data_IF_081699469530
#
_entry.id   IF_081699469530
#
_cell.length_a   1.000
_cell.length_b   1.000
_cell.length_c   1.000
_cell.angle_alpha   90.00
_cell.angle_beta   90.00
_cell.angle_gamma   90.00
#
_symmetry.space_group_name_H-M   'P 1'
#
loop_
_entity.id
_entity.type
_entity.pdbx_description
1 polymer ?
#
# COMPACT_ATOMS: atom_id res chain seq x y z
N UNK A 1 26.35 -57.33 -25.84
CA UNK A 1 26.41 -55.80 -26.88
C UNK A 1 25.39 -55.10 -25.97
N UNK A 2 26.21 -54.24 -25.72
CA UNK A 2 25.72 -53.08 -24.44
C UNK A 2 24.43 -51.99 -25.01
N UNK A 3 23.19 -52.36 -23.64
CA UNK A 3 22.04 -51.87 -24.21
C UNK A 3 22.34 -50.27 -22.94
N UNK A 4 21.95 -49.49 -24.22
CA UNK A 4 22.57 -48.09 -23.79
C UNK A 4 21.26 -47.05 -22.45
N UNK A 5 21.35 -46.90 -21.07
CA UNK A 5 20.65 -46.90 -20.17
C UNK A 5 20.81 -45.11 -20.40
N UNK A 6 20.04 -44.27 -20.73
CA UNK A 6 19.40 -42.71 -20.82
C UNK A 6 19.37 -42.34 -19.26
N UNK A 7 20.31 -41.63 -18.66
CA UNK A 7 20.46 -41.27 -17.37
C UNK A 7 19.66 -40.03 -17.38
N UNK A 8 18.58 -39.51 -17.12
CA UNK A 8 18.06 -38.43 -17.16
C UNK A 8 18.43 -37.77 -15.60
N UNK A 9 20.09 -36.83 -16.00
CA UNK A 9 20.48 -36.44 -14.96
C UNK A 9 19.49 -35.13 -14.69
N UNK A 10 19.12 -35.14 -13.77
CA UNK A 10 17.86 -33.78 -13.19
C UNK A 10 19.14 -32.74 -12.94
N UNK A 11 19.25 -31.28 -13.91
CA UNK A 11 19.88 -30.30 -13.78
C UNK A 11 19.09 -29.27 -13.03
N UNK A 12 19.43 -29.63 -11.49
CA UNK A 12 19.57 -28.63 -10.35
C UNK A 12 19.89 -27.80 -10.35
N UNK A 13 19.01 -26.73 -11.60
CA UNK A 13 19.65 -24.88 -11.53
C UNK A 13 19.60 -24.64 -9.84
N UNK A 14 20.82 -24.62 -9.76
CA UNK A 14 20.96 -23.35 -8.16
C UNK A 14 20.21 -22.41 -8.86
N UNK A 15 19.50 -21.90 -8.39
CA UNK A 15 19.01 -20.67 -9.27
C UNK A 15 19.47 -19.72 -8.11
N UNK A 16 20.98 -18.47 -9.07
CA UNK A 16 20.96 -17.62 -8.01
C UNK A 16 19.98 -17.16 -7.32
N UNK A 17 20.26 -15.93 -6.54
CA UNK A 17 19.50 -15.05 -5.94
C UNK A 17 18.92 -14.27 -6.68
N UNK A 18 18.21 -14.88 -7.17
CA UNK A 18 16.85 -13.88 -8.34
C UNK A 18 16.19 -12.63 -7.44
N UNK A 19 16.75 -11.58 -7.63
CA UNK A 19 15.81 -10.79 -7.20
C UNK A 19 14.49 -10.04 -8.11
N UNK A 20 13.47 -9.78 -7.39
CA UNK A 20 11.90 -9.89 -8.51
C UNK A 20 12.24 -8.05 -8.98
N UNK A 21 12.09 -8.06 -9.98
CA UNK A 21 11.61 -6.51 -10.48
C UNK A 21 10.00 -6.13 -9.56
N UNK A 22 10.60 -4.87 -9.48
CA UNK A 22 8.82 -3.81 -8.67
C UNK A 22 7.80 -3.66 -9.38
N UNK A 23 7.83 -4.32 -10.66
CA UNK A 23 6.66 -4.61 -11.50
C UNK A 23 6.16 -6.05 -11.15
N UNK A 24 7.29 -6.90 -10.67
CA UNK A 24 6.79 -8.28 -10.99
C UNK A 24 6.40 -8.54 -9.24
N UNK A 25 7.12 -7.84 -7.89
CA UNK A 25 7.15 -7.71 -7.20
C UNK A 25 5.32 -6.83 -6.63
N UNK A 26 5.08 -5.61 -7.68
CA UNK A 26 4.02 -4.97 -7.25
C UNK A 26 2.68 -6.01 -7.93
N UNK A 27 2.57 -6.94 -9.46
CA UNK A 27 1.56 -7.79 -9.23
C UNK A 27 1.37 -8.71 -8.33
N UNK A 28 2.16 -9.11 -7.60
CA UNK A 28 2.16 -10.47 -7.14
C UNK A 28 1.42 -10.11 -5.91
N UNK A 29 1.88 -8.99 -4.75
CA UNK A 29 1.33 -8.28 -4.07
C UNK A 29 -0.55 -7.77 -4.47
N UNK A 30 -0.54 -7.54 -5.98
CA UNK A 30 -1.82 -7.09 -6.16
C UNK A 30 -2.93 -8.36 -5.93
N UNK A 31 -1.78 -9.50 -6.82
CA UNK A 31 -2.56 -11.10 -6.85
C UNK A 31 -3.06 -11.81 -5.68
N UNK A 32 -2.16 -11.06 -4.23
CA UNK A 32 -2.23 -11.93 -3.21
C UNK A 32 -3.28 -10.91 -2.14
N UNK A 33 -3.49 -9.73 -3.13
CA UNK A 33 -4.40 -8.82 -2.29
C UNK A 33 -6.00 -9.22 -2.08
N UNK A 34 -6.47 -9.05 -1.19
CA UNK A 34 -7.71 -9.54 -1.33
C UNK A 34 -8.66 -10.24 0.12
N UNK A 35 -9.81 -10.12 0.49
CA UNK A 35 -10.52 -11.14 1.37
C UNK A 35 -10.29 -12.59 0.88
N UNK A 36 -9.53 -13.33 1.61
CA UNK A 36 -9.63 -15.18 1.62
C UNK A 36 -10.26 -16.08 2.70
N UNK A 37 -10.50 -17.13 2.03
CA UNK A 37 -11.18 -18.21 3.30
C UNK A 37 -10.33 -18.88 2.71
N UNK A 38 -9.82 -19.79 4.59
CA UNK A 38 -8.50 -20.50 4.50
C UNK A 38 -9.90 -22.14 4.40
N UNK A 39 -9.46 -22.89 3.32
CA UNK A 39 -10.36 -23.81 3.08
C UNK A 39 -10.17 -25.47 3.65
N UNK A 40 -8.56 -25.11 3.82
CA UNK A 40 -7.77 -26.14 4.67
C UNK A 40 -6.23 -25.83 5.46
N UNK A 41 -5.89 -26.64 5.99
CA UNK A 41 -4.59 -26.32 6.35
C UNK A 41 -3.88 -27.81 7.32
N UNK A 42 -3.27 -28.27 6.84
CA UNK A 42 -2.33 -29.24 6.87
C UNK A 42 -1.02 -29.20 7.29
N UNK A 43 -1.35 -29.45 8.83
CA UNK A 43 -0.20 -29.44 9.97
C UNK A 43 1.14 -30.28 10.22
N UNK A 44 2.09 -30.51 9.93
CA UNK A 44 2.54 -31.89 10.20
C UNK A 44 1.90 -33.18 9.59
N UNK A 45 1.51 -32.99 8.71
CA UNK A 45 0.43 -34.13 7.97
C UNK A 45 -1.13 -34.61 8.90
N UNK A 46 -1.32 -33.56 9.38
CA UNK A 46 -2.48 -33.53 10.31
C UNK A 46 -3.71 -32.18 9.41
N UNK A 47 -4.12 -32.79 8.55
CA UNK A 47 -5.67 -32.30 7.86
C UNK A 47 -6.02 -31.72 8.53
N UNK A 48 -6.78 -30.19 9.17
CA UNK A 48 -7.38 -29.66 9.91
C UNK A 48 -8.84 -29.23 8.67
N UNK A 49 -9.85 -29.80 8.51
CA UNK A 49 -10.71 -28.89 8.00
C UNK A 49 -11.45 -27.85 8.11
N UNK A 50 -12.14 -27.08 7.07
CA UNK A 50 -12.80 -25.86 7.42
C UNK A 50 -13.31 -25.27 8.36
N UNK A 51 -13.80 -26.06 9.17
CA UNK A 51 -14.59 -25.98 10.22
C UNK A 51 -14.52 -25.76 11.75
N UNK A 52 -13.20 -26.64 12.03
CA UNK A 52 -12.35 -26.31 12.71
C UNK A 52 -11.59 -24.53 12.74
N UNK A 53 -10.97 -25.19 11.72
CA UNK A 53 -10.63 -23.18 11.53
C UNK A 53 -11.15 -22.44 11.71
N UNK A 54 -12.37 -22.45 11.40
CA UNK A 54 -13.14 -21.31 11.63
C UNK A 54 -13.64 -21.14 13.38
N UNK A 55 -13.76 -21.91 14.06
CA UNK A 55 -14.18 -21.97 15.49
C UNK A 55 -13.18 -21.85 16.27
N UNK A 56 -11.56 -22.23 15.94
CA UNK A 56 -10.22 -22.09 16.65
C UNK A 56 -9.49 -21.45 16.25
N UNK A 57 -9.38 -21.13 15.00
CA UNK A 57 -7.99 -20.31 14.98
C UNK A 57 -8.21 -19.13 14.04
N UNK A 58 -9.23 -19.47 13.15
CA UNK A 58 -9.32 -18.41 12.20
C UNK A 58 -10.93 -17.78 12.29
N UNK A 59 -11.51 -16.59 12.98
CA UNK A 59 -12.95 -16.37 12.66
C UNK A 59 -13.65 -16.18 11.40
N UNK A 60 -15.00 -17.11 11.18
CA UNK A 60 -15.02 -17.15 10.16
C UNK A 60 -14.53 -17.68 8.70
N UNK A 61 -13.43 -18.68 9.43
CA UNK A 61 -12.17 -18.65 8.33
C UNK A 61 -11.53 -17.52 7.20
N UNK A 62 -12.26 -16.12 7.77
CA UNK A 62 -11.86 -15.32 6.99
C UNK A 62 -10.17 -14.37 7.21
N UNK A 63 -9.34 -14.26 6.28
CA UNK A 63 -8.15 -13.88 6.49
C UNK A 63 -8.04 -12.73 5.30
N UNK A 64 -7.72 -11.08 5.57
CA UNK A 64 -7.41 -10.21 4.41
C UNK A 64 -6.09 -10.03 4.55
N UNK A 65 -5.70 -10.28 3.23
CA UNK A 65 -4.25 -9.83 2.57
C UNK A 65 -4.07 -8.59 2.38
N UNK A 66 -3.72 -7.49 3.00
CA UNK A 66 -3.15 -5.92 2.25
C UNK A 66 -2.19 -5.80 2.95
N UNK A 67 -1.53 -4.73 1.93
CA UNK A 67 -0.44 -3.72 2.77
C UNK A 67 0.77 -5.36 3.43
N UNK A 68 1.25 -5.96 2.63
CA UNK A 68 2.05 -6.69 3.26
C UNK A 68 1.82 -7.63 4.57
N UNK A 69 0.82 -7.32 4.84
CA UNK A 69 -0.23 -8.22 6.31
C UNK A 69 -0.57 -9.01 6.31
N UNK A 70 -1.24 -9.84 6.80
CA UNK A 70 -2.18 -10.79 6.41
C UNK A 70 -3.20 -10.91 8.03
N UNK A 71 -4.08 -10.48 7.86
CA UNK A 71 -5.06 -9.77 9.12
C UNK A 71 -6.27 -10.93 9.32
N UNK A 72 -6.59 -11.44 10.53
CA UNK A 72 -7.24 -12.01 10.81
C UNK A 72 -8.24 -11.96 12.31
N UNK A 73 -8.63 -12.36 12.68
CA UNK A 73 -9.50 -12.37 14.19
C UNK A 73 -9.40 -13.97 14.95
N UNK A 74 -9.16 -13.97 16.42
CA UNK A 74 -8.98 -15.06 17.09
C UNK A 74 -10.55 -15.76 17.44
N UNK A 75 -11.50 -16.37 16.73
CA UNK A 75 -12.58 -16.79 17.42
C UNK A 75 -12.62 -16.93 18.81
N UNK A 76 -11.94 -17.20 19.53
CA UNK A 76 -11.80 -17.55 20.90
C UNK A 76 -11.57 -16.35 22.02
N UNK A 77 -10.74 -15.61 21.40
CA UNK A 77 -10.50 -14.54 22.30
C UNK A 77 -11.53 -12.64 21.58
N UNK A 78 -11.53 -13.15 20.40
CA UNK A 78 -12.04 -11.90 19.70
C UNK A 78 -10.90 -10.46 19.22
N UNK A 79 -9.71 -11.20 19.11
CA UNK A 79 -8.56 -10.47 19.02
C UNK A 79 -7.99 -10.52 17.64
N UNK A 80 -7.69 -9.26 17.22
CA UNK A 80 -7.04 -9.15 15.89
C UNK A 80 -5.78 -9.48 15.65
N UNK A 81 -5.36 -10.48 15.19
CA UNK A 81 -4.07 -10.65 14.62
C UNK A 81 -3.84 -10.41 13.55
N UNK A 82 -2.77 -9.55 12.98
CA UNK A 82 -1.83 -8.82 12.45
C UNK A 82 -0.19 -9.75 12.13
N UNK A 83 -0.27 -10.52 10.88
CA UNK A 83 1.33 -11.00 10.85
C UNK A 83 1.36 -10.45 9.30
N UNK A 84 2.55 -9.79 9.37
CA UNK A 84 3.78 -9.16 8.35
C UNK A 84 4.26 -10.63 6.88
N UNK A 85 4.42 -10.12 6.17
CA UNK A 85 5.04 -10.52 5.14
C UNK A 85 6.24 -10.56 4.04
N UNK A 86 6.97 -10.57 3.59
CA UNK A 86 7.60 -10.62 2.23
C UNK A 86 7.94 -11.95 1.19
N UNK A 87 7.50 -11.42 -0.14
CA UNK A 87 7.66 -12.42 -1.05
C UNK A 87 8.53 -12.21 -2.27
N UNK A 88 9.14 -13.44 -2.55
CA UNK A 88 9.73 -13.36 -4.01
C UNK A 88 9.35 -14.13 -5.09
N UNK A 89 8.01 -13.38 -5.96
CA UNK A 89 7.70 -14.03 -6.89
C UNK A 89 8.77 -14.18 -8.14
N UNK A 90 9.90 -14.12 -8.38
CA UNK A 90 10.59 -14.36 -9.25
C UNK A 90 11.24 -15.57 -9.49
N UNK A 91 11.37 -16.35 -8.03
CA UNK A 91 11.95 -18.18 -7.97
C UNK A 91 10.88 -18.72 -7.93
N UNK A 92 11.49 -20.13 -8.24
CA UNK A 92 10.59 -21.32 -8.30
C UNK A 92 11.14 -21.99 -7.53
N UNK A 93 10.42 -22.65 -6.76
CA UNK A 93 8.99 -22.40 -6.39
C UNK A 93 8.93 -20.46 -5.67
N UNK A 94 8.03 -20.11 -6.00
CA UNK A 94 7.91 -18.37 -5.54
C UNK A 94 7.77 -18.47 -4.24
N UNK A 95 8.66 -17.86 -3.40
CA UNK A 95 8.87 -17.62 -2.16
C UNK A 95 8.36 -16.49 -1.52
N UNK A 96 7.76 -17.26 0.08
CA UNK A 96 7.01 -16.32 0.95
C UNK A 96 8.04 -16.32 2.26
N UNK A 97 8.12 -15.45 3.35
CA UNK A 97 8.79 -15.74 4.50
C UNK A 97 7.04 -14.58 5.33
N UNK A 98 6.65 -15.67 6.35
CA UNK A 98 5.81 -14.77 7.29
C UNK A 98 6.43 -14.38 8.57
N UNK A 99 5.87 -13.73 8.71
CA UNK A 99 6.55 -12.76 10.38
C UNK A 99 5.27 -13.11 11.08
N UNK A 100 5.86 -14.41 11.71
CA UNK A 100 5.22 -14.85 13.29
C UNK A 100 4.68 -14.10 13.99
N UNK A 101 3.67 -14.60 15.55
CA UNK A 101 3.36 -13.22 16.47
C UNK A 101 4.71 -13.29 17.10
N UNK A 102 5.96 -13.41 17.38
CA UNK A 102 6.99 -13.95 18.08
C UNK A 102 8.03 -13.18 17.72
N UNK A 103 7.86 -12.53 16.01
CA UNK A 103 8.84 -11.88 14.90
C UNK A 103 10.01 -13.08 14.32
N UNK A 104 9.57 -13.79 14.57
CA UNK A 104 10.57 -14.99 14.06
C UNK A 104 9.71 -14.93 12.07
N UNK A 105 11.17 -15.50 11.54
CA UNK A 105 10.57 -15.51 9.83
C UNK A 105 10.02 -16.69 9.75
N UNK A 106 9.23 -16.85 9.60
CA UNK A 106 9.05 -18.94 9.03
C UNK A 106 8.91 -18.73 7.27
N UNK A 107 10.30 -19.30 6.72
CA UNK A 107 10.51 -18.92 5.08
C UNK A 107 9.07 -20.46 4.47
N UNK A 108 8.88 -19.90 3.49
CA UNK A 108 7.80 -20.50 2.97
C UNK A 108 7.87 -20.31 1.35
N UNK A 109 6.83 -21.34 0.81
CA UNK A 109 6.77 -21.20 -0.77
C UNK A 109 4.97 -20.86 -0.81
N UNK A 110 4.93 -20.13 -2.20
CA UNK A 110 3.52 -19.90 -2.65
C UNK A 110 3.25 -20.30 -4.08
N UNK A 111 1.94 -20.91 -3.98
CA UNK A 111 1.51 -20.83 -5.81
C UNK A 111 0.02 -20.04 -5.69
N UNK A 112 -0.33 -20.03 -7.17
CA UNK A 112 -1.78 -19.99 -7.24
C UNK A 112 -2.65 -21.24 -8.11
N UNK A 113 -3.47 -21.91 -7.79
CA UNK A 113 -3.94 -22.76 -8.25
C UNK A 113 -5.47 -22.88 -9.05
N UNK A 114 -5.56 -21.63 -10.43
CA UNK A 114 -6.81 -21.53 -10.74
C UNK A 114 -7.65 -20.17 -9.25
N UNK A 115 -7.88 -20.58 -8.80
CA UNK A 115 -8.82 -19.16 -7.79
C UNK A 115 -7.92 -19.61 -6.32
N UNK A 116 -7.24 -20.48 -6.21
CA UNK A 116 -6.93 -21.37 -4.84
C UNK A 116 -5.47 -20.72 -4.73
N UNK A 117 -5.27 -19.73 -3.34
CA UNK A 117 -3.74 -19.61 -3.03
C UNK A 117 -3.32 -20.67 -1.74
N UNK A 118 -2.38 -21.57 -2.41
CA UNK A 118 -1.37 -22.32 -1.60
C UNK A 118 -0.40 -21.90 -1.25
N UNK A 119 -0.24 -21.87 0.06
CA UNK A 119 0.66 -21.44 1.15
C UNK A 119 1.61 -22.50 2.01
N UNK A 120 3.23 -22.83 1.23
CA UNK A 120 3.48 -23.65 2.42
C UNK A 120 4.79 -23.08 3.09
N UNK A 121 4.55 -23.08 4.32
CA UNK A 121 5.78 -22.52 5.24
C UNK A 121 6.02 -23.45 6.52
N UNK A 122 7.45 -23.18 7.03
CA UNK A 122 8.00 -24.40 8.05
C UNK A 122 7.94 -23.51 9.38
N UNK A 123 7.09 -24.40 10.73
CA UNK A 123 7.04 -23.48 11.83
C UNK A 123 8.12 -24.48 12.58
N UNK A 124 9.22 -24.54 12.54
CA UNK A 124 10.24 -25.00 13.47
C UNK A 124 11.28 -24.27 13.71
N UNK A 125 11.74 -25.13 15.01
CA UNK A 125 13.21 -24.37 15.61
C UNK A 125 14.29 -24.09 14.46
N UNK A 126 14.41 -24.47 13.65
CA UNK A 126 15.08 -24.31 12.39
C UNK A 126 14.53 -24.51 11.50
N UNK A 127 13.90 -23.18 11.05
CA UNK A 127 13.02 -23.68 9.82
C UNK A 127 13.69 -23.51 8.21
N UNK A 128 13.40 -24.57 8.08
CA UNK A 128 14.03 -24.36 6.35
C UNK A 128 13.47 -24.33 5.22
N UNK A 129 13.54 -24.08 3.94
CA UNK A 129 12.49 -22.77 3.10
C UNK A 129 11.73 -24.33 2.57
N UNK A 130 10.43 -24.64 2.13
CA UNK A 130 10.16 -25.75 1.47
C UNK A 130 10.39 -26.02 0.09
N UNK A 131 10.50 -27.47 -0.33
CA UNK A 131 10.75 -26.95 -1.86
C UNK A 131 9.41 -27.61 -2.92
N UNK A 132 8.44 -27.86 -1.62
CA UNK A 132 7.38 -28.86 -2.55
C UNK A 132 6.09 -28.22 -1.79
N UNK A 133 5.23 -28.16 -2.03
CA UNK A 133 3.58 -27.84 -1.28
C UNK A 133 3.44 -29.33 -0.50
N UNK A 134 3.86 -30.22 0.26
CA UNK A 134 3.42 -31.29 1.32
C UNK A 134 4.10 -31.01 2.77
N UNK A 135 3.32 -31.23 3.47
CA UNK A 135 3.42 -31.18 4.62
C UNK A 135 3.64 -32.92 5.40
N UNK A 136 4.22 -33.64 5.51
CA UNK A 136 4.18 -35.01 5.74
C UNK A 136 4.44 -35.07 7.33
N UNK A 137 4.10 -35.96 8.05
CA UNK A 137 4.52 -36.11 9.14
C UNK A 137 5.84 -35.82 9.67
N UNK A 138 6.15 -35.19 11.20
CA UNK A 138 7.87 -34.99 11.84
C UNK A 138 8.25 -33.56 10.57
N UNK A 139 7.82 -33.35 9.34
CA UNK A 139 8.01 -32.15 8.44
C UNK A 139 8.46 -31.05 9.06
N UNK A 140 7.58 -30.45 10.21
CA UNK A 140 6.99 -29.28 10.71
C UNK A 140 6.67 -28.11 9.54
N UNK A 141 6.10 -28.73 8.82
CA UNK A 141 5.48 -27.64 8.02
C UNK A 141 4.02 -27.54 7.71
N UNK A 142 3.61 -26.63 7.61
CA UNK A 142 2.18 -26.10 7.48
C UNK A 142 2.04 -25.75 5.89
N UNK A 143 0.81 -26.64 5.41
CA UNK A 143 0.14 -26.28 4.27
C UNK A 143 -1.25 -25.51 4.67
N UNK A 144 -1.17 -24.57 4.27
CA UNK A 144 -2.73 -23.64 3.66
C UNK A 144 -3.01 -23.49 2.66
N UNK A 145 -4.66 -23.44 2.18
CA UNK A 145 -5.25 -23.75 1.37
C UNK A 145 -6.64 -22.71 1.13
N UNK A 146 -6.12 -21.80 0.47
CA UNK A 146 -6.52 -20.02 0.65
C UNK A 146 -7.81 -20.74 -0.33
N UNK A 147 -9.17 -19.66 -0.67
CA UNK A 147 -9.80 -19.70 -1.65
C UNK A 147 -10.20 -18.13 -1.44
N UNK A 148 -10.96 -17.87 -2.96
CA UNK A 148 -11.41 -15.99 -3.30
C UNK A 148 -12.83 -16.19 -2.52
N UNK A 149 -12.97 -15.24 -1.31
CA UNK A 149 -14.30 -15.03 -0.19
C UNK A 149 -15.18 -14.66 -1.66
N UNK A 150 -16.42 -15.21 -1.30
CA UNK A 150 -17.48 -14.96 -2.00
C UNK A 150 -18.20 -14.07 -2.18
N UNK A 151 -17.91 -12.95 -1.27
CA UNK A 151 -18.83 -11.60 -0.89
C UNK A 151 -17.23 -10.79 -0.84
N UNK A 152 -17.26 -9.98 -1.93
CA UNK A 152 -16.27 -8.95 -2.25
C UNK A 152 -16.07 -7.70 -1.31
N UNK A 153 -17.56 -7.80 -0.86
CA UNK A 153 -17.89 -6.54 0.23
C UNK A 153 -17.47 -6.86 1.85
N UNK A 154 -17.01 -8.05 2.01
CA UNK A 154 -17.12 -8.46 3.31
C UNK A 154 -15.43 -8.09 3.64
N UNK A 155 -15.22 -6.43 4.55
CA UNK A 155 -14.10 -6.66 5.01
C UNK A 155 -14.06 -6.69 6.14
N UNK A 156 -12.97 -7.40 6.72
CA UNK A 156 -12.38 -7.64 7.50
C UNK A 156 -11.73 -6.28 8.49
N UNK A 157 -12.95 -5.34 8.96
CA UNK A 157 -12.64 -4.03 9.24
C UNK A 157 -10.71 -3.92 9.57
N UNK A 158 -9.98 -2.94 8.90
CA UNK A 158 -8.55 -2.84 9.27
C UNK A 158 -8.68 -1.40 10.08
N UNK A 159 -9.68 -1.64 10.72
CA UNK A 159 -9.94 -0.09 11.80
C UNK A 159 -10.72 -0.87 13.34
N UNK A 160 -9.73 -1.28 13.98
CA UNK A 160 -10.08 -0.80 15.43
C UNK A 160 -9.62 0.03 15.73
N UNK A 161 -10.07 1.15 15.28
CA UNK A 161 -10.53 2.23 16.90
C UNK A 161 -10.32 1.43 18.03
N UNK A 162 -9.15 1.00 18.60
CA UNK A 162 -9.80 1.10 20.40
C UNK A 162 -10.27 1.60 20.49
N UNK A 163 -11.44 2.16 21.02
CA UNK A 163 -12.21 3.27 22.24
C UNK A 163 -11.42 2.33 23.03
N UNK A 164 -11.15 3.61 23.97
CA UNK A 164 -10.54 3.98 25.19
C UNK A 164 -10.82 2.88 25.96
N UNK A 165 -9.68 1.80 26.47
CA UNK A 165 -9.51 1.77 28.02
C UNK A 165 -8.67 3.00 28.22
N UNK A 166 -9.25 3.50 29.10
CA UNK A 166 -8.87 4.31 30.05
C UNK A 166 -8.44 4.03 31.19
N UNK A 167 -7.31 3.83 31.14
CA UNK A 167 -6.14 3.39 32.53
C UNK A 167 -4.64 4.01 32.63
N UNK A 168 -4.70 5.69 33.44
CA UNK A 168 -3.73 5.65 33.65
C UNK A 168 -2.61 5.55 33.13
N UNK A 169 -1.15 5.92 32.39
CA UNK A 169 -0.22 5.19 32.48
C UNK A 169 0.57 6.59 32.61
N UNK A 170 0.94 6.50 33.90
CA UNK A 170 2.17 6.73 34.23
C UNK A 170 3.27 6.36 34.09
N UNK A 171 4.59 6.68 32.74
CA UNK A 171 5.74 6.26 32.63
C UNK A 171 6.53 6.40 33.34
N UNK A 172 6.72 4.85 34.16
CA UNK A 172 8.53 4.81 34.50
C UNK A 172 9.77 5.02 33.91
N UNK A 173 10.13 6.18 34.14
CA UNK A 173 11.67 6.59 33.95
C UNK A 173 11.88 5.12 33.62
N UNK A 174 12.32 4.85 32.57
CA UNK A 174 13.17 3.06 32.30
C UNK A 174 14.70 3.83 32.94
N UNK A 175 15.49 3.39 34.01
CA UNK A 175 16.70 3.38 34.82
C UNK A 175 17.29 2.54 33.69
N UNK A 176 18.52 3.22 33.59
CA UNK A 176 19.57 2.13 32.45
C UNK A 176 19.87 0.54 33.28
N UNK A 177 19.15 0.17 32.17
CA UNK A 177 19.42 -1.79 32.60
C UNK A 177 20.93 -1.99 31.84
N UNK A 178 21.32 -2.53 32.41
CA UNK A 178 23.37 -2.75 32.13
C UNK A 178 22.77 -3.39 30.33
N UNK A 179 23.62 -3.48 29.90
CA UNK A 179 23.74 -3.49 28.58
C UNK A 179 24.13 -5.06 28.08
N UNK A 180 23.47 -6.04 27.81
CA UNK A 180 23.07 -7.16 27.18
C UNK A 180 23.56 -7.18 25.37
N UNK A 181 24.53 -8.04 25.81
CA UNK A 181 25.40 -8.17 24.09
C UNK A 181 24.39 -8.79 23.33
N UNK A 182 24.36 -8.59 22.34
CA UNK A 182 24.12 -9.41 21.04
C UNK A 182 24.67 -10.94 20.96
N UNK A 183 23.36 -11.72 21.36
CA UNK A 183 23.74 -13.42 21.56
C UNK A 183 22.68 -13.25 22.75
N UNK A 184 21.81 -12.42 23.35
CA UNK A 184 20.75 -12.79 24.41
C UNK A 184 19.47 -13.33 23.16
N UNK A 185 18.94 -14.47 24.27
CA UNK A 185 17.58 -15.07 23.82
C UNK A 185 16.75 -13.77 23.27
N UNK A 186 15.59 -14.13 22.44
CA UNK A 186 15.04 -13.57 21.43
C UNK A 186 13.75 -13.07 22.39
N UNK A 187 13.65 -12.14 22.21
CA UNK A 187 12.68 -10.97 23.32
C UNK A 187 11.09 -11.96 23.28
N UNK A 188 10.86 -12.28 24.53
CA UNK A 188 9.46 -12.77 24.76
C UNK A 188 8.15 -12.40 24.14
N UNK A 189 7.57 -12.73 24.11
CA UNK A 189 6.03 -12.68 23.46
C UNK A 189 5.44 -10.98 24.79
N UNK A 190 5.61 -11.43 25.67
CA UNK A 190 5.45 -10.17 26.69
C UNK A 190 6.13 -9.13 26.84
N UNK A 191 7.60 -8.89 26.50
CA UNK A 191 8.25 -7.93 26.01
C UNK A 191 8.03 -7.37 24.54
N UNK A 192 8.00 -8.03 23.81
CA UNK A 192 6.93 -7.95 22.15
C UNK A 192 6.07 -6.88 22.19
N UNK A 193 5.21 -7.73 23.12
CA UNK A 193 4.07 -7.12 23.52
C UNK A 193 3.77 -5.61 23.92
N UNK A 194 4.16 -5.54 25.20
CA UNK A 194 5.14 -4.29 26.01
C UNK A 194 5.48 -3.10 25.07
N UNK A 195 6.65 -3.48 24.16
CA UNK A 195 7.20 -2.37 23.24
C UNK A 195 6.35 -2.11 21.87
N UNK A 196 5.46 -3.21 21.69
CA UNK A 196 4.48 -2.50 20.78
C UNK A 196 3.64 -1.62 21.65
N UNK A 197 2.66 -1.70 22.44
CA UNK A 197 2.28 -0.99 22.94
C UNK A 197 2.11 0.20 23.67
N UNK A 198 3.62 0.71 23.71
CA UNK A 198 4.30 1.93 23.95
C UNK A 198 4.56 2.03 22.33
N UNK A 199 5.04 1.66 21.49
CA UNK A 199 5.36 1.92 20.30
C UNK A 199 3.92 3.01 19.29
N UNK A 200 3.06 1.92 20.27
CA UNK A 200 1.57 2.43 19.11
C UNK A 200 0.76 3.64 19.63
N UNK A 201 -0.28 3.92 18.42
CA UNK A 201 -0.83 5.84 18.31
C UNK A 201 -0.40 6.47 17.45
N UNK A 202 0.12 7.58 17.68
CA UNK A 202 -0.06 8.81 17.26
C UNK A 202 1.27 9.63 17.39
N UNK A 203 1.81 9.79 16.45
CA UNK A 203 3.10 10.53 16.18
C UNK A 203 3.65 11.78 15.74
N UNK A 204 4.01 12.77 16.32
CA UNK A 204 4.42 14.05 15.97
C UNK A 204 6.10 13.69 15.30
N UNK A 205 6.55 13.96 13.93
CA UNK A 205 7.55 13.67 13.43
C UNK A 205 8.32 15.16 14.18
N UNK A 206 9.21 15.45 15.13
CA UNK A 206 10.05 16.47 15.29
C UNK A 206 11.12 16.76 14.37
N UNK A 207 12.46 16.06 13.99
CA UNK A 207 13.23 15.98 13.12
C UNK A 207 13.42 14.79 12.40
N UNK A 208 13.58 14.50 10.98
CA UNK A 208 14.20 13.80 10.28
C UNK A 208 15.75 14.15 9.55
N UNK A 209 16.93 13.58 10.14
CA UNK A 209 18.31 13.49 9.90
C UNK A 209 18.65 12.65 8.93
N UNK A 210 19.07 12.75 7.74
CA UNK A 210 18.91 12.14 6.24
C UNK A 210 20.34 12.51 5.94
N UNK A 211 20.89 11.51 6.17
CA UNK A 211 22.56 11.27 5.85
C UNK A 211 23.06 12.52 6.13
N UNK A 212 23.02 13.21 7.23
CA UNK A 212 23.42 14.23 7.74
C UNK A 212 22.68 15.32 7.52
N UNK A 213 21.60 15.54 6.62
CA UNK A 213 20.43 16.98 6.15
C UNK A 213 19.70 16.82 7.34
N UNK A 214 19.10 17.46 8.19
CA UNK A 214 18.29 17.46 8.87
C UNK A 214 17.41 18.42 8.41
N UNK A 215 15.89 17.51 8.47
CA UNK A 215 14.48 18.07 7.79
C UNK A 215 14.04 19.13 9.23
N UNK A 216 13.96 19.86 9.07
CA UNK A 216 12.48 20.51 10.07
C UNK A 216 11.26 20.15 9.96
N UNK A 217 10.63 20.14 11.05
CA UNK A 217 9.17 20.16 11.30
C UNK A 217 8.46 20.94 10.20
N UNK A 218 8.57 22.20 9.27
CA UNK A 218 7.66 22.87 8.76
C UNK A 218 8.02 22.21 6.99
N UNK A 219 9.19 21.13 7.04
CA UNK A 219 9.18 20.68 5.74
C UNK A 219 8.96 19.16 5.61
N UNK A 220 8.90 18.72 6.75
CA UNK A 220 8.44 17.38 6.94
C UNK A 220 6.80 17.75 6.56
N UNK A 221 5.89 18.46 7.11
CA UNK A 221 4.65 18.73 6.61
C UNK A 221 3.65 19.06 5.39
N UNK A 222 5.24 19.83 4.72
CA UNK A 222 4.70 20.08 3.89
C UNK A 222 5.27 19.43 2.36
N UNK A 223 6.14 18.33 3.13
CA UNK A 223 6.62 17.28 1.57
C UNK A 223 6.72 15.76 2.48
N UNK A 224 6.47 15.04 3.11
CA UNK A 224 6.71 13.77 4.14
C UNK A 224 5.52 13.45 4.55
N UNK A 225 4.94 14.27 5.51
CA UNK A 225 3.62 13.61 6.49
C UNK A 225 2.67 14.43 6.45
N UNK A 226 1.67 14.79 6.03
CA UNK A 226 0.45 15.50 6.30
C UNK A 226 0.63 15.64 7.73
N UNK A 227 0.28 17.02 8.39
CA UNK A 227 0.56 17.96 9.81
C UNK A 227 1.63 17.33 10.41
N UNK A 228 2.40 16.08 9.67
CA UNK A 228 3.71 16.18 10.13
C UNK A 228 3.77 15.12 11.35
N UNK A 229 2.22 14.36 11.27
CA UNK A 229 1.90 13.06 12.00
C UNK A 229 2.30 11.30 11.20
N UNK A 230 2.90 10.69 11.85
CA UNK A 230 3.23 9.33 11.60
C UNK A 230 2.07 8.44 12.59
N UNK A 231 1.35 7.41 12.18
CA UNK A 231 0.64 6.13 12.86
C UNK A 231 1.33 5.02 12.86
N UNK A 232 1.66 4.61 14.16
CA UNK A 232 1.86 3.58 14.32
C UNK A 232 0.92 2.57 15.06
N UNK A 233 0.20 1.52 14.28
CA UNK A 233 -0.12 0.47 14.34
C UNK A 233 0.43 -1.21 15.11
N UNK A 234 0.48 -2.27 15.33
CA UNK A 234 0.82 -3.13 15.98
C UNK A 234 1.62 -3.46 15.11
N UNK A 235 1.53 -3.84 14.07
CA UNK A 235 2.64 -4.29 13.04
C UNK A 235 2.79 -3.45 11.98
N UNK A 236 2.10 -2.00 11.88
CA UNK A 236 2.16 -1.00 10.57
C UNK A 236 2.67 0.12 10.85
N UNK A 237 3.51 0.97 9.97
CA UNK A 237 3.57 2.38 10.08
C UNK A 237 2.97 2.94 8.80
N UNK A 238 2.40 3.98 9.16
CA UNK A 238 2.14 4.56 8.08
C UNK A 238 2.18 6.39 8.33
N UNK A 239 1.80 6.85 6.86
CA UNK A 239 1.84 8.02 7.33
C UNK A 239 1.37 8.84 5.71
N UNK A 240 0.95 9.66 5.60
CA UNK A 240 -0.09 10.53 4.62
C UNK A 240 0.43 11.10 3.53
N UNK A 241 0.90 11.30 2.71
CA UNK A 241 1.65 12.39 1.88
C UNK A 241 1.36 13.54 1.74
N UNK A 242 1.49 14.81 2.03
CA UNK A 242 0.94 15.95 1.66
C UNK A 242 0.69 16.55 0.63
N UNK A 243 1.58 15.95 -0.41
CA UNK A 243 1.57 16.37 -2.12
C UNK A 243 0.78 15.84 -2.70
N UNK A 244 0.64 14.45 -2.37
CA UNK A 244 -0.43 13.28 -3.80
C UNK A 244 -1.22 12.71 -2.65
N UNK A 245 -1.97 12.96 -1.01
CA UNK A 245 -3.07 12.43 -0.68
C UNK A 245 -2.61 11.13 -0.33
N UNK A 246 -1.12 10.16 -1.13
CA UNK A 246 -1.10 8.82 -0.90
C UNK A 246 -0.84 8.22 0.42
N UNK A 247 -1.46 7.16 1.40
CA UNK A 247 -1.08 6.99 2.38
C UNK A 247 0.31 5.63 2.22
N UNK A 248 1.05 6.10 2.54
CA UNK A 248 2.56 5.42 2.66
C UNK A 248 1.84 4.36 3.89
N UNK A 249 3.01 2.82 3.34
CA UNK A 249 2.57 1.94 4.89
C UNK A 249 3.69 1.10 4.59
N UNK A 250 4.29 1.17 5.66
CA UNK A 250 5.24 0.06 6.12
C UNK A 250 4.88 -0.96 7.01
N UNK A 251 5.69 -2.53 6.95
CA UNK A 251 5.05 -3.30 7.96
C UNK A 251 6.55 -2.90 8.68
N UNK A 252 6.50 -3.51 10.12
CA UNK A 252 7.39 -3.63 10.82
C UNK A 252 7.73 -5.08 11.79
N UNK A 253 8.79 -4.95 12.05
CA UNK A 253 9.20 -5.69 13.59
C UNK A 253 10.11 -5.59 14.31
N UNK A 254 10.38 -6.01 15.78
CA UNK A 254 11.19 -5.50 16.99
C UNK A 254 11.76 -6.60 17.09
N UNK A 255 13.03 -6.46 18.30
CA UNK A 255 13.85 -7.42 19.04
C UNK A 255 14.00 -6.10 20.20
N UNK A 256 12.88 -6.18 21.34
CA UNK A 256 13.13 -5.14 22.59
C UNK A 256 14.44 -5.79 23.62
N UNK A 257 14.65 -7.09 23.53
CA UNK A 257 15.69 -7.69 24.38
C UNK A 257 17.58 -7.25 23.87
N UNK A 258 17.70 -6.39 22.65
CA UNK A 258 18.59 -5.95 22.23
C UNK A 258 18.82 -4.78 23.07
N UNK A 259 20.18 -4.28 22.87
CA UNK A 259 20.43 -3.13 23.46
C UNK A 259 21.71 -2.67 22.31
N UNK A 260 21.12 -1.89 21.64
CA UNK A 260 19.96 -1.07 21.50
C UNK A 260 18.78 -2.18 20.98
N UNK A 261 17.53 -1.11 21.29
CA UNK A 261 16.44 -2.24 20.48
C UNK A 261 16.74 -1.96 19.61
N UNK A 262 16.17 -3.19 18.83
CA UNK A 262 16.00 -3.14 17.55
C UNK A 262 14.40 -3.48 16.85
N UNK A 263 14.51 -2.44 15.67
CA UNK A 263 13.48 -2.56 14.55
C UNK A 263 13.75 -2.70 12.94
N UNK A 264 13.31 -3.38 12.44
CA UNK A 264 13.57 -3.60 11.23
C UNK A 264 11.80 -3.33 10.69
N UNK A 265 12.06 -2.16 9.31
CA UNK A 265 11.20 -1.51 8.66
C UNK A 265 10.90 -2.48 7.15
N UNK A 266 10.12 -2.70 7.12
CA UNK A 266 9.65 -3.60 5.72
C UNK A 266 8.82 -2.72 4.80
N UNK A 267 9.47 -2.49 3.59
CA UNK A 267 9.56 -1.38 2.30
C UNK A 267 8.26 -1.71 2.07
N UNK A 268 7.41 -0.97 0.75
CA UNK A 268 6.76 -1.51 -0.30
C UNK A 268 7.73 -2.28 -1.22
N UNK A 269 8.45 -2.54 -1.65
CA UNK A 269 9.43 -3.59 -2.00
C UNK A 269 9.72 -4.56 -1.60
N UNK A 270 9.62 -4.79 -0.56
CA UNK A 270 9.68 -6.47 0.85
C UNK A 270 11.29 -6.17 0.99
N UNK A 271 12.43 -5.05 0.68
CA UNK A 271 13.53 -4.93 1.09
C UNK A 271 13.62 -4.35 2.91
N UNK A 272 14.20 -4.93 3.51
CA UNK A 272 14.37 -4.90 4.86
C UNK A 272 15.17 -3.77 5.47
N UNK A 273 14.85 -2.57 6.16
CA UNK A 273 15.92 -1.30 6.54
C UNK A 273 15.69 -1.76 8.26
N UNK A 274 17.33 -2.16 8.68
CA UNK A 274 17.72 -2.40 9.69
C UNK A 274 17.41 -1.33 10.34
N UNK A 275 17.34 -1.77 11.51
CA UNK A 275 17.18 0.26 12.93
C UNK A 275 17.75 -0.30 14.16
N UNK A 276 17.41 0.74 15.40
CA UNK A 276 17.46 0.80 16.25
C UNK A 276 16.57 1.92 16.95
N UNK A 277 15.69 1.34 17.96
CA UNK A 277 14.77 2.63 18.64
C UNK A 277 15.06 2.62 20.06
N UNK A 278 14.76 3.75 20.90
CA UNK A 278 14.73 3.98 21.89
C UNK A 278 13.78 4.78 22.18
N UNK A 279 13.23 5.00 23.76
CA UNK A 279 11.99 6.21 24.05
C UNK A 279 12.49 6.46 25.30
N UNK A 280 12.93 8.00 25.08
CA UNK A 280 13.28 9.10 25.81
C UNK A 280 11.81 9.86 26.71
N UNK A 281 11.25 9.50 27.13
CA UNK A 281 10.24 10.06 28.30
C UNK A 281 9.40 10.08 27.33
N UNK A 282 8.63 11.26 26.73
CA UNK A 282 7.58 11.21 25.52
C UNK A 282 7.80 10.98 23.88
N UNK A 283 9.74 10.85 23.68
CA UNK A 283 10.08 10.74 22.61
C UNK A 283 10.37 9.39 22.30
N UNK A 284 10.10 9.29 20.84
CA UNK A 284 10.51 7.79 20.25
C UNK A 284 11.45 8.11 19.36
N UNK A 285 12.74 7.64 19.46
CA UNK A 285 14.10 7.86 18.49
C UNK A 285 14.34 6.66 17.40
N UNK A 286 14.37 6.79 16.48
CA UNK A 286 14.31 5.82 15.21
C UNK A 286 15.47 5.66 14.43
N UNK A 287 16.06 5.14 14.30
CA UNK A 287 17.69 5.40 13.70
C UNK A 287 17.31 4.04 12.66
N UNK A 288 17.51 4.19 11.20
CA UNK A 288 16.90 3.32 9.89
C UNK A 288 18.46 3.46 9.00
N UNK A 289 18.53 2.53 8.40
CA UNK A 289 19.36 2.36 6.91
C UNK A 289 18.72 2.92 5.98
N UNK A 290 19.74 3.14 4.78
CA UNK A 290 18.82 3.67 3.56
C UNK A 290 18.29 2.01 2.23
N UNK A 291 19.01 1.32 3.08
CA UNK A 291 19.44 0.15 1.75
C UNK A 291 19.63 -0.90 3.08
N UNK A 292 19.12 -2.21 2.76
CA UNK A 292 18.99 -3.81 3.21
C UNK A 292 20.90 -3.90 2.97
N UNK A 293 21.44 -3.62 2.34
CA UNK A 293 22.68 -4.37 2.56
C UNK A 293 23.65 -3.77 3.13
N UNK A 294 23.06 -2.72 4.04
CA UNK A 294 23.85 -2.05 5.31
C UNK A 294 23.43 -2.78 6.47
N UNK A 295 25.05 -2.90 7.53
CA UNK A 295 24.67 -3.31 8.77
C UNK A 295 24.02 -2.07 10.03
N UNK A 296 23.12 -3.09 10.45
CA UNK A 296 22.15 -2.61 11.73
C UNK A 296 23.36 -1.38 12.39
N UNK A 297 22.23 0.08 12.60
CA UNK A 297 23.14 0.93 13.51
C UNK A 297 23.46 0.69 14.80
N UNK A 298 24.43 0.78 15.36
CA UNK A 298 24.46 0.49 16.71
C UNK A 298 24.69 2.05 17.52
N UNK A 299 24.68 2.90 17.07
CA UNK A 299 24.03 4.17 17.64
C UNK A 299 23.43 5.56 16.98
N UNK A 300 22.48 5.91 17.54
CA UNK A 300 21.38 7.22 17.57
C UNK A 300 21.96 8.27 16.77
N UNK A 301 22.61 8.02 15.54
CA UNK A 301 22.96 9.37 14.52
C UNK A 301 23.24 8.92 13.18
N UNK A 302 22.95 9.72 11.97
CA UNK A 302 22.94 9.71 10.87
C UNK A 302 24.07 11.13 10.21
N UNK A 303 25.35 10.66 10.60
CA UNK A 303 25.98 11.84 10.19
C UNK A 303 26.19 11.86 8.55
N UNK A 304 26.40 12.82 7.64
CA UNK A 304 26.93 12.82 6.48
C UNK A 304 27.78 11.46 5.83
N UNK A 305 27.36 10.67 4.66
CA UNK A 305 27.63 9.29 4.78
C UNK A 305 27.54 7.79 5.25
N UNK A 306 27.13 8.17 6.02
CA UNK A 306 26.30 7.34 7.07
C UNK A 306 25.39 6.08 6.18
N UNK A 307 24.99 6.59 5.33
CA UNK A 307 23.30 6.17 4.74
C UNK A 307 22.17 5.84 5.40
N UNK A 308 22.53 6.63 6.82
CA UNK A 308 21.10 6.18 7.68
C UNK A 308 19.86 7.46 8.02
N UNK A 309 19.01 7.02 8.58
CA UNK A 309 17.79 7.98 8.76
C UNK A 309 17.58 8.17 10.04
N UNK A 310 17.78 8.97 11.06
CA UNK A 310 17.20 8.94 12.00
C UNK A 310 15.92 10.08 12.20
N UNK A 311 14.64 9.50 13.23
CA UNK A 311 13.44 9.96 13.11
C UNK A 311 13.68 10.60 14.86
N UNK A 312 13.11 11.92 15.26
CA UNK A 312 12.68 12.04 16.61
C UNK A 312 11.38 12.22 16.89
N UNK A 313 10.42 11.27 17.36
CA UNK A 313 8.92 11.56 17.01
C UNK A 313 8.81 11.70 18.84
N UNK A 314 7.71 12.71 18.80
CA UNK A 314 6.99 12.91 19.99
C UNK A 314 5.53 12.48 19.97
N UNK A 315 5.22 11.47 20.92
CA UNK A 315 3.89 11.01 21.26
C UNK A 315 2.82 12.23 21.57
N UNK A 316 1.67 11.96 20.48
CA UNK A 316 0.61 12.74 20.89
C UNK A 316 -0.60 12.25 21.71
N UNK A 317 -0.18 12.53 22.61
CA UNK A 317 -1.44 12.44 23.12
C UNK A 317 -3.11 12.50 22.83
N UNK A 318 -4.01 11.63 22.64
CA UNK A 318 -4.90 12.32 22.35
C UNK A 318 -5.79 13.08 23.51
N UNK A 319 -5.73 14.46 22.49
CA UNK A 319 -6.46 15.60 23.96
C UNK A 319 -7.69 14.95 23.88
N UNK A 320 -8.42 14.61 25.59
CA UNK A 320 -9.49 15.05 25.67
C UNK A 320 -10.67 15.35 24.73
N UNK A 321 -11.48 14.59 23.85
CA UNK A 321 -12.56 15.41 23.20
C UNK A 321 -13.40 16.68 23.87
N UNK A 322 -12.89 17.03 25.05
CA UNK A 322 -13.78 18.16 25.76
C UNK A 322 -12.62 19.11 25.42
N UNK A 323 -12.84 19.82 24.43
CA UNK A 323 -12.26 21.53 24.58
C UNK A 323 -11.21 21.70 22.89
N UNK A 324 -11.85 21.01 21.81
CA UNK A 324 -11.52 21.82 20.23
C UNK A 324 -13.31 22.74 20.49
N UNK A 325 -13.05 23.76 20.04
CA UNK A 325 -13.69 24.25 18.94
C UNK A 325 -13.18 23.37 17.76
N UNK A 326 -14.96 23.18 17.26
CA UNK A 326 -14.74 21.97 16.63
C UNK A 326 -13.95 22.35 15.25
N UNK A 327 -13.66 21.53 14.98
CA UNK A 327 -12.91 21.16 13.98
C UNK A 327 -13.38 21.00 12.76
N UNK A 328 -14.02 22.57 11.57
CA UNK A 328 -14.56 22.84 10.82
C UNK A 328 -15.23 21.72 10.17
N UNK A 329 -16.43 21.01 10.49
CA UNK A 329 -17.03 20.14 9.92
C UNK A 329 -16.38 19.28 8.47
N UNK A 330 -15.70 18.08 9.09
CA UNK A 330 -15.31 17.21 8.00
C UNK A 330 -16.57 17.94 6.75
N UNK A 331 -15.81 17.93 5.43
CA UNK A 331 -16.97 17.54 4.44
C UNK A 331 -17.69 16.75 4.24
N UNK A 332 -19.37 17.02 4.42
CA UNK A 332 -19.71 15.65 4.10
C UNK A 332 -19.70 14.92 2.73
N UNK A 333 -20.16 13.80 2.61
CA UNK A 333 -19.81 12.97 1.31
C UNK A 333 -20.20 14.11 0.24
N UNK A 334 -21.29 14.36 0.07
CA UNK A 334 -22.01 15.29 -0.88
C UNK A 334 -20.56 16.82 -1.26
N UNK A 335 -20.23 17.13 0.03
CA UNK A 335 -19.24 18.16 -0.25
C UNK A 335 -17.89 17.94 -0.71
N UNK A 336 -17.45 16.96 -0.34
CA UNK A 336 -16.29 16.31 -0.87
C UNK A 336 -16.65 15.78 -2.65
N UNK A 337 -17.96 15.16 -2.61
CA UNK A 337 -18.45 15.09 -4.20
C UNK A 337 -18.22 16.31 -4.68
N UNK A 338 -18.86 17.49 -4.40
CA UNK A 338 -18.47 18.81 -5.24
C UNK A 338 -16.82 19.03 -5.32
N UNK A 339 -16.29 19.52 -4.27
CA UNK A 339 -14.90 19.78 -4.15
C UNK A 339 -14.32 18.62 -5.21
N UNK A 340 -14.27 17.58 -5.45
CA UNK A 340 -13.89 17.04 -6.63
C UNK A 340 -14.18 17.45 -7.82
N UNK A 341 -15.29 17.36 -7.97
CA UNK A 341 -16.12 18.11 -9.57
C UNK A 341 -15.94 19.00 -9.37
N UNK A 342 -15.59 19.74 -8.79
CA UNK A 342 -14.61 21.32 -8.71
C UNK A 342 -13.70 21.39 -9.17
N UNK A 343 -12.52 20.29 -8.92
CA UNK A 343 -11.31 20.26 -9.32
C UNK A 343 -10.83 19.13 -10.74
N UNK A 344 -12.07 18.63 -11.12
CA UNK A 344 -12.54 18.14 -12.51
C UNK A 344 -12.72 19.16 -13.49
N UNK A 345 -13.41 19.99 -13.00
CA UNK A 345 -13.83 21.29 -13.84
C UNK A 345 -12.75 22.08 -14.04
N UNK A 346 -11.80 22.78 -13.08
CA UNK A 346 -11.09 23.27 -13.03
C UNK A 346 -9.73 22.69 -13.75
N UNK A 347 -9.27 21.38 -14.28
CA UNK A 347 -8.59 20.44 -15.09
C UNK A 347 -9.18 20.65 -16.26
N UNK A 348 -10.45 20.67 -16.63
CA UNK A 348 -11.29 20.68 -18.05
C UNK A 348 -10.76 21.91 -19.12
N UNK A 349 -10.71 22.77 -18.05
CA UNK A 349 -9.93 24.36 -18.26
C UNK A 349 -8.55 24.12 -18.97
N UNK A 350 -8.63 24.65 -20.41
CA UNK A 350 -7.32 25.17 -21.22
C UNK A 350 -7.77 24.22 -22.66
N UNK A 351 -6.79 24.65 -23.43
CA UNK A 351 -6.72 23.99 -24.76
C UNK A 351 -6.22 22.46 -25.16
N UNK A 352 -7.33 22.05 -25.94
CA UNK A 352 -7.16 20.36 -25.91
C UNK A 352 -7.04 19.79 -27.24
N UNK A 353 -6.25 19.10 -27.60
CA UNK A 353 -6.23 18.40 -29.36
C UNK A 353 -6.52 17.35 -29.32
N UNK A 354 -7.26 16.86 -30.24
CA UNK A 354 -7.77 15.10 -30.66
C UNK A 354 -7.20 14.97 -31.97
N UNK A 355 -6.83 13.88 -32.61
CA UNK A 355 -7.21 13.23 -33.99
C UNK A 355 -7.75 12.14 -34.17
N UNK A 356 -9.24 12.10 -35.35
CA UNK A 356 -9.48 11.20 -35.52
C UNK A 356 -9.77 11.06 -37.08
N UNK A 357 -10.71 10.27 -37.46
CA UNK A 357 -10.63 9.50 -39.27
C UNK A 357 -11.03 11.27 -39.79
N UNK A 358 -11.95 11.97 -39.27
CA UNK A 358 -12.16 13.41 -39.80
C UNK A 358 -11.03 14.32 -39.55
N UNK A 359 -10.15 14.01 -39.06
CA UNK A 359 -8.95 15.04 -39.02
C UNK A 359 -8.74 15.68 -37.74
N UNK A 360 -7.88 16.51 -37.31
CA UNK A 360 -7.44 17.33 -36.18
C UNK A 360 -9.12 18.18 -35.31
N UNK A 361 -8.95 18.16 -33.99
CA UNK A 361 -9.83 18.86 -33.65
C UNK A 361 -8.99 19.69 -32.33
N UNK A 362 -9.50 20.64 -32.20
CA UNK A 362 -8.30 21.72 -31.39
C UNK A 362 -9.61 22.42 -30.63
N UNK A 363 -9.78 22.22 -29.25
CA UNK A 363 -10.87 22.73 -28.52
C UNK A 363 -10.63 23.64 -27.31
N UNK A 364 -10.57 24.80 -27.17
CA UNK A 364 -10.27 25.26 -25.80
C UNK A 364 -11.74 26.17 -24.93
N UNK A 365 -11.55 25.31 -23.33
CA UNK A 365 -12.85 25.21 -22.96
C UNK A 365 -12.03 26.66 -21.74
N UNK A 366 -13.31 27.41 -21.52
CA UNK A 366 -12.62 28.56 -20.88
C UNK A 366 -13.68 28.49 -19.29
N UNK A 367 -12.92 29.05 -18.27
CA UNK A 367 -13.78 29.16 -16.81
C UNK A 367 -14.56 29.67 -16.71
N UNK A 368 -15.10 30.75 -17.61
CA UNK A 368 -16.39 31.16 -17.67
C UNK A 368 -17.72 30.19 -18.41
N UNK A 369 -17.30 29.11 -18.61
CA UNK A 369 -18.18 28.64 -19.07
C UNK A 369 -18.04 28.51 -20.41
N UNK A 370 -17.72 29.11 -21.11
CA UNK A 370 -17.55 29.17 -22.75
C UNK A 370 -16.53 28.23 -23.69
N UNK A 371 -16.78 27.65 -24.55
CA UNK A 371 -15.65 26.98 -25.14
C UNK A 371 -15.64 27.61 -26.95
N UNK A 372 -14.55 27.13 -27.48
CA UNK A 372 -14.23 27.50 -28.96
C UNK A 372 -13.06 26.71 -29.64
N UNK A 373 -14.07 26.04 -30.73
CA UNK A 373 -13.20 24.60 -31.18
C UNK A 373 -13.07 24.76 -33.05
N UNK A 374 -11.95 24.22 -33.42
CA UNK A 374 -11.43 24.12 -34.82
C UNK A 374 -10.96 23.16 -34.94
N UNK A 375 -12.17 22.59 -36.38
CA UNK A 375 -11.90 21.18 -37.21
C UNK A 375 -10.65 21.48 -38.10
N UNK A 376 -9.80 20.85 -37.98
CA UNK A 376 -8.96 20.52 -39.50
C UNK A 376 -9.09 19.59 -39.71
N UNK A 377 -9.78 19.50 -41.69
CA UNK A 377 -9.99 18.25 -42.28
C UNK A 377 -9.14 17.52 -42.53
N UNK A 378 -9.17 16.39 -42.92
CA UNK A 378 -7.99 15.80 -43.17
C UNK A 378 -8.33 15.74 -44.82
N UNK A 379 -9.16 15.40 -45.69
CA UNK A 379 -10.18 15.59 -46.99
C UNK A 379 -10.05 17.07 -47.08
N UNK A 380 -9.46 17.53 -48.19
CA UNK A 380 -10.30 18.92 -48.64
C UNK A 380 -11.34 18.51 -49.80
N UNK A 381 -12.61 18.98 -49.64
CA UNK A 381 -13.40 18.94 -51.08
C UNK A 381 -13.47 20.44 -52.07
N UNK A 382 -13.13 19.99 -52.99
CA UNK A 382 -13.18 21.31 -54.00
C UNK A 382 -14.07 22.71 -53.23
N UNK A 383 -15.18 22.52 -53.39
CA UNK A 383 -15.66 23.45 -52.26
C UNK A 383 -16.10 23.83 -50.87
N UNK A 384 -15.61 22.95 -49.98
CA UNK A 384 -15.68 23.10 -48.62
C UNK A 384 -14.45 23.72 -48.27
N UNK A 385 -14.49 24.90 -46.99
CA UNK A 385 -13.25 25.24 -46.03
C UNK A 385 -12.99 24.13 -45.69
N UNK A 386 -11.33 23.91 -45.52
CA UNK A 386 -10.14 23.57 -45.10
C UNK A 386 -10.45 23.22 -43.50
N UNK A 387 -11.36 24.18 -43.23
CA UNK A 387 -11.28 24.14 -41.51
C UNK A 387 -12.97 24.31 -41.12
N UNK A 388 -13.22 24.06 -39.88
CA UNK A 388 -14.66 24.26 -39.58
C UNK A 388 -14.49 24.43 -38.00
N UNK A 389 -15.59 25.97 -37.77
CA UNK A 389 -15.27 25.75 -36.32
C UNK A 389 -16.60 25.90 -35.64
N UNK A 390 -16.69 26.21 -34.55
CA UNK A 390 -18.23 26.12 -33.54
C UNK A 390 -17.49 26.78 -32.25
N UNK A 391 -18.18 27.21 -31.33
CA UNK A 391 -18.58 27.78 -30.08
C UNK A 391 -19.60 27.63 -29.47
N UNK A 392 -19.66 27.91 -28.31
CA UNK A 392 -20.60 27.73 -27.20
C UNK A 392 -20.65 27.47 -25.73
N UNK A 393 -21.68 27.52 -25.02
CA UNK A 393 -21.18 27.45 -23.60
C UNK A 393 -20.98 25.81 -23.05
N UNK A 394 -20.02 25.22 -22.21
CA UNK A 394 -20.04 24.24 -21.80
C UNK A 394 -20.20 23.88 -20.32
N UNK A 395 -20.45 23.18 -19.81
CA UNK A 395 -21.16 22.55 -18.05
C UNK A 395 -20.31 21.45 -17.88
N UNK A 396 -20.29 21.12 -16.79
CA UNK A 396 -19.29 20.01 -16.11
C UNK A 396 -20.49 19.52 -14.96
N UNK A 397 -20.76 18.18 -14.71
CA UNK A 397 -21.69 18.01 -13.33
C UNK A 397 -21.78 16.55 -13.83
N UNK A 398 -21.69 15.97 -12.81
CA UNK A 398 -21.99 14.35 -12.19
C UNK A 398 -21.40 13.59 -13.12
N UNK A 399 -19.48 14.12 -13.54
CA UNK A 399 -18.90 13.22 -14.36
C UNK A 399 -19.20 13.58 -15.55
N UNK A 400 -20.32 14.09 -16.11
CA UNK A 400 -20.54 14.62 -17.92
C UNK A 400 -19.70 15.70 -17.88
N UNK A 401 -19.18 15.62 -18.86
CA UNK A 401 -18.81 17.30 -19.86
C UNK A 401 -20.15 17.24 -21.16
N UNK A 402 -20.71 18.60 -21.14
CA UNK A 402 -21.74 18.57 -22.29
C UNK A 402 -21.00 20.31 -22.64
N UNK A 403 -21.01 20.14 -23.65
CA UNK A 403 -20.88 21.36 -24.53
C UNK A 403 -21.62 21.61 -26.02
N UNK A 404 -22.59 22.99 -25.42
CA UNK A 404 -23.65 23.17 -26.55
C UNK A 404 -22.87 24.13 -27.59
N UNK A 405 -23.54 24.11 -28.60
CA UNK A 405 -23.22 24.74 -29.82
C UNK A 405 -23.78 25.60 -29.76
N UNK A 406 -23.52 27.18 -29.88
CA UNK A 406 -24.40 28.72 -30.54
C UNK A 406 -24.13 29.36 -31.53
N UNK A 407 -22.66 28.87 -32.18
CA UNK A 407 -22.01 29.77 -33.20
C UNK A 407 -20.72 28.58 -34.06
N UNK A 408 -21.45 28.64 -35.28
CA UNK A 408 -20.74 27.52 -35.84
C UNK A 408 -20.26 28.05 -37.48
N UNK A 409 -19.64 27.52 -38.05
CA UNK A 409 -19.38 27.58 -39.75
C UNK A 409 -19.74 26.49 -40.33
N UNK A 410 -20.54 24.89 -39.61
CA UNK A 410 -21.11 24.42 -39.86
C UNK A 410 -22.69 24.23 -39.66
N UNK A 411 -24.01 24.69 -40.63
CA UNK A 411 -24.96 24.47 -40.34
C UNK A 411 -25.72 23.61 -39.62
N UNK A 412 -25.35 22.39 -39.74
CA UNK A 412 -25.80 20.90 -39.07
C UNK A 412 -25.25 21.07 -37.94
N UNK A 413 -24.80 21.71 -37.26
CA UNK A 413 -24.11 22.26 -35.54
C UNK A 413 -24.65 22.33 -34.76
N UNK A 414 -25.36 23.71 -35.59
CA UNK A 414 -25.88 24.70 -34.64
C UNK A 414 -26.95 24.62 -33.61
N UNK A 415 -27.10 24.65 -32.40
CA UNK A 415 -27.97 23.77 -31.41
C UNK A 415 -27.33 22.27 -30.95
N UNK A 416 -26.58 21.74 -31.66
CA UNK A 416 -26.06 20.32 -31.27
C UNK A 416 -25.16 20.47 -29.73
N UNK A 417 -25.36 19.54 -28.92
CA UNK A 417 -24.92 19.42 -28.11
C UNK A 417 -24.10 18.07 -27.79
N UNK A 418 -22.82 18.22 -27.28
CA UNK A 418 -22.09 17.24 -27.25
C UNK A 418 -21.61 16.70 -25.77
N UNK A 419 -21.87 15.09 -25.57
CA UNK A 419 -22.21 15.39 -23.97
C UNK A 419 -21.19 13.87 -24.10
N UNK A 420 -20.43 13.97 -23.38
CA UNK A 420 -19.52 12.61 -22.49
C UNK A 420 -18.93 12.69 -21.72
N UNK A 421 -18.95 11.10 -20.77
CA UNK A 421 -18.62 10.89 -19.01
C UNK A 421 -16.84 10.91 -19.36
N UNK A 422 -16.36 11.87 -18.57
CA UNK A 422 -15.33 11.86 -18.02
C UNK A 422 -14.64 10.62 -17.28
N UNK A 423 -13.50 9.66 -18.31
CA UNK A 423 -13.50 8.23 -17.39
C UNK A 423 -12.52 8.76 -16.78
N UNK A 424 -11.08 9.23 -17.12
CA UNK A 424 -10.10 9.93 -16.79
C UNK A 424 -9.89 11.54 -17.33
N UNK A 425 -8.78 11.82 -16.27
CA UNK A 425 -8.09 13.51 -16.80
C UNK A 425 -7.01 13.42 -15.95
N UNK A 426 -6.15 13.85 -16.16
CA UNK A 426 -4.86 14.24 -16.24
C UNK A 426 -4.35 15.53 -16.34
N UNK A 427 -3.03 15.84 -15.92
CA UNK A 427 -2.53 16.96 -16.64
C UNK A 427 -2.24 17.50 -18.03
N UNK A 428 -2.03 16.39 -18.74
CA UNK A 428 -1.48 16.46 -20.19
C UNK A 428 -3.07 15.60 -20.84
N UNK A 429 -3.63 14.92 -20.51
CA UNK A 429 -4.20 14.16 -20.70
C UNK A 429 -5.97 13.81 -20.47
N UNK A 430 -6.88 13.93 -21.55
CA UNK A 430 -8.51 13.40 -20.70
C UNK A 430 -8.70 12.75 -21.86
N UNK A 431 -9.47 11.67 -21.27
CA UNK A 431 -10.56 10.47 -21.65
C UNK A 431 -12.01 10.92 -21.71
N UNK A 432 -12.25 10.91 -22.87
CA UNK A 432 -13.67 10.52 -22.26
C UNK A 432 -14.99 9.77 -23.11
N UNK A 433 -15.36 9.01 -22.93
CA UNK A 433 -16.63 8.31 -23.42
C UNK A 433 -17.57 9.03 -24.07
N UNK A 434 -18.26 8.59 -24.98
CA UNK A 434 -19.37 9.14 -25.63
C UNK A 434 -20.22 8.80 -25.38
N UNK A 435 -22.02 8.86 -25.81
CA UNK A 435 -22.91 8.05 -24.90
C UNK A 435 -23.13 6.29 -25.65
N UNK A 436 -22.35 6.31 -26.44
CA UNK A 436 -22.29 4.74 -26.76
C UNK A 436 -20.97 3.89 -26.63
N UNK A 437 -20.11 4.43 -25.74
CA UNK A 437 -19.28 4.20 -24.60
C UNK A 437 -18.15 4.04 -25.53
N UNK A 438 -17.64 5.35 -26.66
CA UNK A 438 -16.69 4.96 -27.95
C UNK A 438 -15.81 5.95 -26.82
N UNK A 439 -14.51 5.50 -27.04
CA UNK A 439 -13.79 6.44 -26.01
C UNK A 439 -12.73 7.50 -26.77
N UNK A 440 -12.98 8.71 -26.16
CA UNK A 440 -12.13 9.82 -26.86
C UNK A 440 -10.74 9.90 -26.48
N UNK A 441 -9.33 10.33 -26.86
CA UNK A 441 -8.38 10.70 -26.03
C UNK A 441 -7.70 12.03 -26.44
N UNK A 442 -8.22 12.80 -25.78
CA UNK A 442 -7.73 14.37 -26.20
C UNK A 442 -5.78 14.70 -25.27
N UNK A 443 -4.93 15.30 -25.78
CA UNK A 443 -4.29 15.77 -25.06
C UNK A 443 -3.95 17.39 -25.32
N UNK A 444 -3.90 17.87 -24.17
CA UNK A 444 -3.71 19.02 -23.76
C UNK A 444 -2.18 19.94 -24.45
N UNK A 445 -2.71 20.76 -25.07
CA UNK A 445 -1.60 22.28 -25.96
C UNK A 445 -1.67 23.04 -24.24
N UNK A 446 0.22 22.66 -24.95
CA UNK A 446 0.80 23.76 -23.85
C UNK A 446 0.59 25.25 -24.67
#
# INVERSE_FOLDING_TARGET
MMGLLLTLLGIVLIQDDVKPTATELRRAHQMLAGPWTVASATDDGDTVGADILRRKMVKDGRVVIKNRTITHVNPETGETLVNAFTINPAKLPREINLISIDDRTLPGIFKFEGDELVICFTDGQRPERPTDFESKPGSSRVVLRLKTAADKKATVQPDVEVDDVVETKEVPASTVSPLRSAGAPKATEAELRRDRDLLGGLWRILSIQDDGETLGTELIRQKIAENGLLRVGSRGVSVVSPTDEQKRLWAYRIDPATSPKEIDLITQFDTILKGIYTFEGDQLVVCTTKSEDEPRPMVFEAPVGSRRVLYTLKTVKPEPAAARPAAPPQPTPEEQARLREQKIRDMIVGSWSMTDSRGSLVTVFRADGTFSSTRTLSRKRLFEPGSKSFNGAWTFGQSRLTARVSGTTDPNLLGYSYTGRIQSIGEDTMVAADLNGGLRTFRKLR
#
